data_IF_553907226695
#
_entry.id   IF_553907226695
#
_cell.length_a   1.000
_cell.length_b   1.000
_cell.length_c   1.000
_cell.angle_alpha   90.00
_cell.angle_beta   90.00
_cell.angle_gamma   90.00
#
_symmetry.space_group_name_H-M   'P 1'
#
loop_
_entity.id
_entity.type
_entity.pdbx_description
1 polymer ?
#
# COMPACT_ATOMS: atom_id res chain seq x y z
N UNK A 1 -2.98 -0.89 7.64
CA UNK A 1 -3.14 -0.26 8.42
C UNK A 1 -3.79 -1.46 9.15
N UNK A 2 -4.96 -2.39 8.88
CA UNK A 2 -5.91 -3.21 9.51
C UNK A 2 -4.97 -4.45 9.55
N UNK A 3 -4.29 -4.94 9.08
CA UNK A 3 -4.06 -6.22 9.33
C UNK A 3 -2.45 -6.26 10.12
N UNK A 4 -1.87 -5.29 10.69
CA UNK A 4 -0.69 -5.45 11.52
C UNK A 4 -1.12 -4.43 13.43
N UNK A 5 -1.72 -3.57 13.62
CA UNK A 5 -2.51 -3.06 14.09
C UNK A 5 -3.88 -3.37 14.83
N UNK A 6 -4.74 -4.36 14.52
CA UNK A 6 -5.55 -4.84 15.17
C UNK A 6 -5.10 -6.02 15.67
N UNK A 7 -4.09 -7.11 15.79
CA UNK A 7 -3.74 -7.66 16.93
C UNK A 7 -2.85 -7.38 17.82
N UNK A 8 -2.24 -6.27 17.65
CA UNK A 8 -1.95 -5.47 18.55
C UNK A 8 -3.09 -4.41 19.16
N UNK A 9 -3.88 -4.15 19.07
CA UNK A 9 -4.96 -3.37 19.67
C UNK A 9 -5.80 -4.79 20.66
N UNK A 10 -5.86 -6.29 20.00
CA UNK A 10 -6.59 -7.32 20.52
C UNK A 10 -5.40 -7.82 21.61
N UNK A 11 -4.50 -7.81 21.50
CA UNK A 11 -3.46 -8.13 22.49
C UNK A 11 -3.50 -6.99 23.94
N UNK A 12 -3.42 -6.04 23.44
CA UNK A 12 -3.52 -5.03 24.61
C UNK A 12 -4.72 -5.16 25.64
N UNK A 13 -5.77 -5.53 24.84
CA UNK A 13 -6.94 -5.77 25.58
C UNK A 13 -7.24 -7.18 26.28
N UNK A 14 -6.71 -8.32 25.49
CA UNK A 14 -6.43 -9.25 26.64
C UNK A 14 -5.35 -9.20 27.11
N UNK A 15 -4.38 -8.66 27.63
CA UNK A 15 -3.69 -8.27 28.64
C UNK A 15 -4.01 -7.48 29.89
N UNK A 16 -5.16 -7.08 29.26
CA UNK A 16 -5.85 -6.05 30.72
C UNK A 16 -7.59 -6.66 31.09
N UNK A 17 -7.52 -7.49 30.40
CA UNK A 17 -8.88 -8.53 30.63
C UNK A 17 -10.28 -7.83 30.08
N UNK A 18 -10.15 -6.68 29.29
CA UNK A 18 -10.86 -6.10 28.95
C UNK A 18 -11.64 -6.20 27.42
N UNK A 19 -13.30 -6.80 27.85
CA UNK A 19 -13.97 -7.40 26.72
C UNK A 19 -14.25 -6.39 25.51
N UNK A 20 -14.14 -6.68 24.39
CA UNK A 20 -14.20 -5.71 23.41
C UNK A 20 -15.38 -5.38 23.21
N UNK A 21 -15.76 -4.06 22.50
CA UNK A 21 -16.48 -3.64 22.40
C UNK A 21 -17.25 -2.67 23.47
N UNK A 22 -16.45 -2.73 24.74
CA UNK A 22 -16.75 -1.79 25.64
C UNK A 22 -16.08 -0.44 25.78
N UNK A 23 -16.44 1.19 26.19
CA UNK A 23 -16.33 1.73 25.91
C UNK A 23 -14.55 2.33 26.64
N UNK A 24 -14.59 1.83 27.41
CA UNK A 24 -12.91 1.19 28.37
C UNK A 24 -11.66 0.45 27.09
N UNK A 25 -12.44 -0.54 26.15
CA UNK A 25 -12.12 -1.19 25.19
C UNK A 25 -11.54 0.07 23.85
N UNK A 26 -12.57 0.70 23.63
CA UNK A 26 -12.11 1.58 22.64
C UNK A 26 -10.68 2.29 23.18
N UNK A 27 -11.31 3.79 24.34
CA UNK A 27 -9.96 3.90 24.62
C UNK A 27 -8.55 3.33 24.39
N UNK A 28 -8.94 2.31 24.91
CA UNK A 28 -7.51 1.11 25.19
C UNK A 28 -6.41 0.71 23.88
N UNK A 29 -7.91 0.37 23.09
CA UNK A 29 -7.36 0.61 21.90
C UNK A 29 -6.91 1.64 21.01
N UNK A 30 -7.31 2.62 21.25
CA UNK A 30 -6.84 4.02 20.25
C UNK A 30 -5.65 3.93 20.62
N UNK A 31 -5.20 3.80 22.14
CA UNK A 31 -3.87 4.41 22.78
C UNK A 31 -3.07 2.85 22.18
N UNK A 32 -3.33 1.95 22.08
CA UNK A 32 -2.37 0.65 21.72
C UNK A 32 -1.96 1.19 20.25
N UNK A 33 -2.94 1.36 19.00
CA UNK A 33 -2.69 1.85 18.01
C UNK A 33 -1.81 3.07 17.96
N UNK A 34 -2.09 4.36 18.42
CA UNK A 34 -1.51 4.99 18.58
C UNK A 34 0.18 5.17 19.11
N UNK A 35 0.61 4.19 19.74
CA UNK A 35 1.76 3.54 20.81
C UNK A 35 1.91 2.88 19.59
N UNK A 36 1.33 1.95 18.77
CA UNK A 36 2.19 1.21 17.39
C UNK A 36 2.44 2.28 16.30
N UNK A 37 1.62 2.81 16.34
CA UNK A 37 1.84 4.08 15.37
C UNK A 37 3.50 4.89 15.28
N UNK A 38 3.47 5.11 16.70
CA UNK A 38 4.45 6.18 17.26
C UNK A 38 5.94 5.01 16.96
N UNK A 39 6.00 3.72 17.70
CA UNK A 39 7.30 3.12 17.88
C UNK A 39 7.52 2.50 15.90
N UNK A 40 6.09 2.38 14.98
CA UNK A 40 6.63 2.17 14.02
C UNK A 40 7.81 2.92 13.54
N UNK A 41 6.92 4.11 13.54
CA UNK A 41 7.92 5.60 12.86
C UNK A 41 8.91 5.82 13.64
N UNK A 42 9.37 5.59 14.52
CA UNK A 42 10.76 5.38 15.53
C UNK A 42 11.57 4.64 14.34
N UNK A 43 11.30 3.29 14.89
CA UNK A 43 11.76 2.07 13.74
C UNK A 43 12.41 2.50 12.48
N UNK A 44 11.30 2.99 11.64
CA UNK A 44 11.79 3.36 10.18
C UNK A 44 12.98 4.53 10.59
N UNK A 45 12.77 5.73 11.14
CA UNK A 45 12.88 6.48 11.63
C UNK A 45 14.95 6.18 11.72
N UNK A 46 14.94 5.33 12.64
CA UNK A 46 16.14 5.16 12.99
C UNK A 46 16.45 4.26 11.55
N UNK A 47 16.05 2.72 11.51
CA UNK A 47 16.71 2.61 10.24
C UNK A 47 17.35 3.40 8.88
N UNK A 48 16.34 4.05 8.51
CA UNK A 48 16.64 5.72 7.98
C UNK A 48 17.88 6.00 7.55
N UNK A 49 18.22 6.68 9.36
CA UNK A 49 19.22 7.51 10.06
C UNK A 49 20.60 5.95 9.93
N UNK A 50 20.68 4.80 9.65
CA UNK A 50 21.64 3.60 9.93
C UNK A 50 21.54 3.51 8.29
N UNK A 51 20.75 3.44 7.56
CA UNK A 51 20.54 3.45 6.32
C UNK A 51 21.70 4.51 5.38
N UNK A 52 21.38 5.59 6.05
CA UNK A 52 22.02 6.57 5.04
C UNK A 52 23.86 6.53 5.68
N UNK A 53 24.07 6.51 6.35
CA UNK A 53 25.91 5.49 6.87
C UNK A 53 25.68 4.93 5.92
N UNK A 54 25.60 3.64 5.24
CA UNK A 54 25.67 2.88 4.33
C UNK A 54 25.45 3.26 3.03
N UNK A 55 24.83 3.83 2.88
CA UNK A 55 24.85 4.72 1.17
C UNK A 55 26.07 4.51 0.39
N UNK A 56 27.25 4.93 0.69
CA UNK A 56 28.06 4.84 -0.34
C UNK A 56 28.42 3.10 -0.51
N UNK A 57 28.21 2.34 0.17
CA UNK A 57 28.11 0.77 0.21
C UNK A 57 26.71 0.42 -1.18
N UNK A 58 25.59 0.86 -0.77
CA UNK A 58 24.68 0.65 -1.02
C UNK A 58 24.31 1.52 -2.85
N UNK A 59 25.07 2.23 -3.30
CA UNK A 59 25.15 3.13 -4.32
C UNK A 59 26.46 2.21 -5.36
N UNK A 60 26.88 1.47 -5.30
CA UNK A 60 27.76 0.21 -5.93
C UNK A 60 27.59 -0.10 -6.77
N UNK A 61 28.26 0.09 -8.36
CA UNK A 61 27.31 -0.51 -9.46
C UNK A 61 26.43 -1.62 -9.41
N UNK A 62 27.06 -2.69 -8.67
CA UNK A 62 26.04 -4.10 -8.64
C UNK A 62 24.84 -3.56 -7.71
N UNK A 63 24.75 -3.09 -6.72
CA UNK A 63 23.41 -2.43 -6.22
C UNK A 63 22.46 -1.14 -6.50
N UNK A 64 22.76 -0.73 -7.21
CA UNK A 64 22.06 0.26 -7.25
C UNK A 64 20.87 0.14 -8.38
N UNK A 65 21.19 -1.16 -9.37
CA UNK A 65 19.64 -1.68 -10.06
C UNK A 65 18.85 -2.49 -9.04
N UNK A 66 19.25 -2.70 -8.18
CA UNK A 66 18.68 -3.41 -7.11
C UNK A 66 17.50 -2.07 -6.55
N UNK A 67 18.01 -1.40 -6.33
CA UNK A 67 17.29 -0.36 -5.55
C UNK A 67 16.77 0.37 -6.79
N UNK A 68 16.55 0.58 -7.39
CA UNK A 68 15.75 1.31 -8.81
C UNK A 68 14.72 0.85 -8.68
N UNK A 69 14.76 -0.77 -9.16
CA UNK A 69 13.80 -1.76 -8.91
C UNK A 69 12.94 -2.28 -7.67
N UNK A 70 12.89 -1.31 -6.18
CA UNK A 70 12.50 -1.38 -4.96
C UNK A 70 11.36 -1.07 -5.36
N UNK A 71 10.77 0.25 -5.77
CA UNK A 71 9.60 0.57 -6.41
C UNK A 71 8.75 -0.09 -7.02
N UNK A 72 9.20 -0.75 -7.93
CA UNK A 72 8.32 -1.47 -8.92
C UNK A 72 8.01 -3.04 -8.09
N UNK A 73 8.57 -3.29 -7.63
CA UNK A 73 8.44 -5.00 -7.17
C UNK A 73 7.65 -4.27 -5.81
N UNK A 74 7.78 -3.67 -5.04
CA UNK A 74 7.09 -3.91 -4.03
C UNK A 74 5.35 -3.34 -4.16
N UNK A 75 4.99 -2.45 -5.32
CA UNK A 75 3.99 -2.19 -6.26
C UNK A 75 3.05 -2.83 -6.69
N UNK A 76 4.26 -3.66 -7.61
CA UNK A 76 4.05 -4.90 -8.48
C UNK A 76 3.16 -5.92 -7.39
N UNK A 77 3.86 -6.50 -6.09
CA UNK A 77 3.73 -7.44 -5.40
C UNK A 77 2.24 -7.43 -4.77
N UNK A 78 1.83 -6.00 -4.50
CA UNK A 78 0.41 -5.28 -4.04
C UNK A 78 -0.40 -5.77 -4.97
N UNK A 79 0.28 -5.23 -6.20
CA UNK A 79 -0.99 -5.20 -7.64
C UNK A 79 -1.59 -6.65 -7.56
N UNK A 80 -0.36 -7.62 -7.79
CA UNK A 80 -1.28 -9.08 -7.87
C UNK A 80 -2.08 -9.65 -7.43
N UNK A 81 -1.60 -9.08 -5.43
CA UNK A 81 -2.32 -9.43 -4.49
C UNK A 81 -4.08 -8.89 -5.01
N UNK A 82 -4.01 -7.43 -5.34
CA UNK A 82 -5.58 -6.87 -5.48
C UNK A 82 -6.24 -7.34 -6.64
N UNK A 83 -5.62 -7.56 -7.72
CA UNK A 83 -5.65 -8.22 -9.08
C UNK A 83 -6.49 -9.18 -8.40
N UNK A 84 -5.54 -10.33 -8.17
CA UNK A 84 -6.27 -11.44 -7.95
C UNK A 84 -7.32 -11.82 -6.70
N UNK A 85 -7.70 -10.98 -6.26
CA UNK A 85 -8.83 -10.87 -5.52
C UNK A 85 -10.35 -10.61 -6.56
N UNK A 86 -9.90 -9.87 -7.18
CA UNK A 86 -11.07 -8.99 -8.12
C UNK A 86 -11.02 -9.36 -9.67
N UNK A 87 -10.39 -9.86 -10.31
CA UNK A 87 -9.97 -9.97 -11.80
C UNK A 87 -10.73 -9.29 -12.56
N UNK A 88 -12.23 -9.59 -12.78
CA UNK A 88 -13.29 -9.22 -13.46
C UNK A 88 -13.09 -7.15 -13.97
N UNK A 89 -13.21 -7.15 -12.32
CA UNK A 89 -12.51 -5.02 -12.05
C UNK A 89 -11.61 -4.41 -12.38
N UNK A 90 -10.46 -5.36 -11.78
CA UNK A 90 -8.96 -4.99 -11.84
C UNK A 90 -8.45 -5.45 -13.36
N UNK A 91 -8.43 -6.21 -14.12
CA UNK A 91 -8.28 -6.50 -15.38
C UNK A 91 -8.64 -4.88 -16.90
N UNK A 92 -9.88 -4.56 -16.47
CA UNK A 92 -10.38 -3.54 -17.39
C UNK A 92 -9.32 -1.75 -16.82
N UNK A 93 -8.94 -1.37 -16.21
CA UNK A 93 -8.02 -0.26 -15.84
C UNK A 93 -7.16 -0.73 -16.25
N UNK A 94 -6.46 -2.05 -15.91
CA UNK A 94 -4.93 -2.58 -16.14
C UNK A 94 -4.70 -2.29 -17.64
N UNK A 95 -5.77 -2.99 -18.47
CA UNK A 95 -5.47 -3.10 -19.80
C UNK A 95 -5.71 -2.04 -20.72
N UNK A 96 -5.99 -0.58 -19.86
CA UNK A 96 -6.75 0.57 -20.78
C UNK A 96 -5.47 1.00 -20.05
N UNK A 97 -4.92 1.17 -18.88
CA UNK A 97 -3.58 2.02 -18.82
C UNK A 97 -2.09 1.00 -19.51
N UNK A 98 -2.34 -0.14 -19.86
CA UNK A 98 -1.17 -1.01 -20.53
C UNK A 98 -1.13 -0.20 -21.95
N UNK A 99 -2.13 -0.25 -22.61
CA UNK A 99 -2.60 0.51 -23.85
C UNK A 99 -2.36 1.83 -24.14
N UNK A 100 -2.68 2.84 -23.12
CA UNK A 100 -2.41 4.09 -22.81
C UNK A 100 -0.83 4.06 -23.09
N UNK A 101 0.36 3.15 -22.11
CA UNK A 101 1.34 3.45 -21.95
C UNK A 101 2.26 3.33 -22.91
N UNK A 102 1.66 2.13 -23.58
CA UNK A 102 2.27 1.63 -25.35
C UNK A 102 2.27 2.38 -26.57
N UNK A 103 0.86 2.91 -25.96
CA UNK A 103 0.46 4.04 -27.16
C UNK A 103 1.47 6.00 -26.98
N UNK A 104 1.41 6.26 -25.84
CA UNK A 104 2.11 7.52 -25.38
C UNK A 104 3.25 7.25 -24.31
N UNK A 105 4.02 6.63 -25.01
CA UNK A 105 5.57 6.49 -23.93
C UNK A 105 6.33 7.74 -23.06
N UNK A 106 5.61 9.31 -23.41
CA UNK A 106 5.92 10.27 -22.98
C UNK A 106 5.15 10.65 -21.92
N UNK A 107 4.24 10.23 -21.32
CA UNK A 107 3.32 9.76 -20.20
C UNK A 107 4.28 9.31 -18.82
N UNK A 108 5.51 8.46 -19.50
CA UNK A 108 6.33 7.52 -18.16
C UNK A 108 7.07 9.14 -17.19
N UNK A 109 6.98 10.09 -17.84
CA UNK A 109 7.61 11.07 -16.68
C UNK A 109 6.85 11.56 -16.06
N UNK A 110 5.07 11.33 -15.76
CA UNK A 110 4.09 12.00 -15.11
C UNK A 110 3.40 10.88 -14.41
N UNK A 111 3.66 9.85 -13.74
CA UNK A 111 3.34 8.75 -13.45
C UNK A 111 2.49 9.33 -12.05
N UNK A 112 3.55 10.71 -11.34
CA UNK A 112 2.42 10.73 -9.90
C UNK A 112 1.16 11.28 -10.49
N UNK A 113 0.97 12.07 -11.50
CA UNK A 113 -0.43 12.32 -11.98
C UNK A 113 -1.76 11.81 -12.69
N UNK A 114 -0.56 10.42 -13.44
CA UNK A 114 -1.42 9.11 -13.85
C UNK A 114 -2.19 8.26 -13.05
N UNK A 115 -1.55 8.28 -11.59
CA UNK A 115 -1.69 7.79 -10.53
C UNK A 115 -3.79 8.29 -10.25
N UNK A 116 -3.92 9.43 -9.51
CA UNK A 116 -5.31 10.21 -10.20
C UNK A 116 -6.21 9.34 -10.89
N UNK A 117 -5.59 9.81 -12.39
CA UNK A 117 -6.54 9.69 -13.42
C UNK A 117 -6.73 8.29 -13.39
N UNK A 118 -6.23 7.68 -13.52
CA UNK A 118 -6.12 5.93 -13.53
C UNK A 118 -7.22 5.37 -12.24
N UNK A 119 -7.09 5.73 -11.19
CA UNK A 119 -8.07 5.81 -10.45
C UNK A 119 -9.53 6.72 -10.43
N UNK A 120 -9.82 7.68 -11.48
CA UNK A 120 -11.08 7.64 -12.09
C UNK A 120 -11.70 7.22 -13.05
N UNK A 121 -10.89 5.99 -13.45
CA UNK A 121 -10.78 5.59 -14.88
C UNK A 121 -11.51 4.05 -14.10
N UNK A 122 -11.00 3.76 -13.38
CA UNK A 122 -11.21 2.50 -12.38
C UNK A 122 -12.60 2.77 -11.63
N UNK A 123 -13.06 3.83 -11.05
CA UNK A 123 -14.27 3.93 -11.07
C UNK A 123 -14.96 4.07 -11.95
N UNK A 124 -14.81 4.82 -12.97
CA UNK A 124 -15.97 5.29 -14.09
C UNK A 124 -15.98 3.29 -14.95
N UNK A 125 -15.14 2.65 -14.93
CA UNK A 125 -15.37 1.23 -15.61
C UNK A 125 -16.30 0.36 -14.62
N UNK A 126 -15.61 0.84 -13.08
CA UNK A 126 -16.18 0.20 -11.83
C UNK A 126 -17.81 0.14 -12.14
N UNK A 127 -18.29 1.31 -12.41
CA UNK A 127 -19.40 1.85 -12.41
C UNK A 127 -20.27 1.11 -13.73
N UNK A 128 -19.67 1.23 -14.84
CA UNK A 128 -20.57 0.85 -15.62
C UNK A 128 -20.85 -1.06 -16.04
N UNK A 129 -19.64 -1.35 -15.12
CA UNK A 129 -19.61 -3.17 -15.08
C UNK A 129 -20.54 -3.54 -13.74
N UNK A 130 -21.02 -2.94 -13.07
CA UNK A 130 -22.01 -2.88 -12.04
C UNK A 130 -23.11 -2.78 -12.34
N UNK A 131 -23.34 -1.31 -13.22
CA UNK A 131 -24.62 -1.38 -13.58
C UNK A 131 -25.33 -2.29 -14.65
N UNK A 132 -24.19 -2.98 -15.45
CA UNK A 132 -24.30 -4.05 -16.06
C UNK A 132 -24.63 -5.81 -15.73
N UNK A 133 -24.78 -5.50 -14.24
CA UNK A 133 -24.85 -6.82 -13.30
C UNK A 133 -23.97 -7.70 -13.45
N UNK A 134 -22.41 -7.35 -13.89
CA UNK A 134 -21.70 -8.59 -13.68
C UNK A 134 -20.72 -8.28 -12.32
N UNK A 135 -21.48 -7.87 -11.65
CA UNK A 135 -20.62 -7.78 -9.68
C UNK A 135 -21.68 -8.72 -9.25
#
# INVERSE_FOLDING_TARGET
LTSLKVPCALNALEANDIKPGTDEAEVVSTIAIAVSSIVTTLIIFIGILLLSQLQPILESELLAPAFENILPSLFGALAVVFISKDWKIAAAPLIFMVVLFIAIPSLSGSVSIMVPVGAIIAIVVSRILYKKGLL
#
